data_IF_282333470977
#
_entry.id   IF_282333470977
#
_cell.length_a   1.000
_cell.length_b   1.000
_cell.length_c   1.000
_cell.angle_alpha   90.00
_cell.angle_beta   90.00
_cell.angle_gamma   90.00
#
_symmetry.space_group_name_H-M   'P 1'
#
loop_
_entity.id
_entity.type
_entity.pdbx_description
1 polymer ?
#
# COMPACT_ATOMS: atom_id res chain seq x y z
N UNK A 1 -10.05 17.84 0.07
CA UNK A 1 -9.07 17.57 0.54
C UNK A 1 -8.33 17.74 -0.82
N UNK A 2 -7.24 18.37 -1.08
CA UNK A 2 -7.01 17.69 -2.69
C UNK A 2 -6.07 16.80 -2.97
N UNK A 3 -6.67 15.55 -3.90
CA UNK A 3 -6.00 14.20 -4.24
C UNK A 3 -4.31 14.66 -4.72
N UNK A 4 -3.61 13.69 -3.80
CA UNK A 4 -2.20 14.11 -4.52
C UNK A 4 -1.90 12.50 -5.45
N UNK A 5 -1.08 12.31 -6.51
CA UNK A 5 -0.41 11.50 -7.31
C UNK A 5 1.09 11.47 -7.12
N UNK A 6 1.34 10.60 -7.16
CA UNK A 6 3.15 10.40 -7.25
C UNK A 6 2.89 8.52 -7.95
N UNK A 7 4.77 8.41 -8.35
CA UNK A 7 4.45 7.22 -8.25
C UNK A 7 5.22 6.21 -7.70
N UNK A 8 5.09 5.20 -7.50
CA UNK A 8 5.76 4.02 -6.53
C UNK A 8 7.06 3.18 -7.40
N UNK A 9 8.23 4.10 -6.58
CA UNK A 9 9.21 3.97 -6.57
C UNK A 9 9.85 4.37 -7.85
N UNK A 10 10.99 4.34 -8.00
CA UNK A 10 12.02 5.43 -9.06
C UNK A 10 10.86 4.34 -10.09
N UNK A 11 10.52 5.24 -11.23
CA UNK A 11 9.94 4.99 -12.46
C UNK A 11 10.81 4.59 -13.83
N UNK A 12 11.08 4.19 -14.68
CA UNK A 12 11.65 4.11 -15.78
C UNK A 12 12.42 4.67 -16.77
N UNK A 13 11.32 6.19 -16.86
CA UNK A 13 11.56 7.12 -17.36
C UNK A 13 12.55 8.28 -16.33
N UNK A 14 12.74 8.10 -14.90
CA UNK A 14 13.56 8.50 -14.05
C UNK A 14 15.10 8.45 -14.94
N UNK A 15 15.28 7.27 -14.45
CA UNK A 15 16.60 5.98 -15.28
C UNK A 15 16.69 6.91 -16.72
N UNK A 16 15.76 7.02 -17.74
CA UNK A 16 16.09 7.47 -18.79
C UNK A 16 16.65 8.62 -19.27
N UNK A 17 15.88 9.71 -18.01
CA UNK A 17 15.95 11.22 -17.83
C UNK A 17 17.82 10.68 -17.06
N UNK A 18 18.45 10.10 -17.28
CA UNK A 18 19.69 10.02 -16.49
C UNK A 18 19.95 9.93 -14.99
N UNK A 19 18.92 10.13 -14.30
CA UNK A 19 18.93 10.16 -13.03
C UNK A 19 19.23 8.45 -12.53
N UNK A 20 19.92 8.12 -11.21
CA UNK A 20 20.41 7.24 -10.91
C UNK A 20 19.76 6.98 -8.79
N UNK A 21 20.26 8.13 -7.94
CA UNK A 21 20.54 8.10 -6.76
C UNK A 21 18.73 8.60 -6.47
N UNK A 22 18.15 7.64 -5.51
CA UNK A 22 16.52 8.10 -5.23
C UNK A 22 16.59 9.37 -4.46
N UNK A 23 17.25 9.87 -4.05
CA UNK A 23 17.85 11.40 -3.15
C UNK A 23 17.14 12.25 -4.24
N UNK A 24 17.54 12.14 -5.96
CA UNK A 24 17.12 13.02 -6.76
C UNK A 24 15.60 12.63 -7.41
N UNK A 25 14.83 11.57 -6.75
CA UNK A 25 13.23 11.25 -7.48
C UNK A 25 12.55 12.78 -6.69
N UNK A 26 12.70 13.65 -5.85
CA UNK A 26 11.22 14.25 -5.33
C UNK A 26 11.61 15.69 -6.20
N UNK A 27 12.57 16.08 -6.43
CA UNK A 27 12.88 17.00 -7.81
C UNK A 27 12.52 16.38 -9.03
N UNK A 28 12.88 15.27 -9.58
CA UNK A 28 12.29 15.03 -10.93
C UNK A 28 10.67 14.79 -10.55
N UNK A 29 10.14 14.33 -9.62
CA UNK A 29 8.44 14.42 -9.61
C UNK A 29 8.15 15.53 -9.69
N UNK A 30 8.65 16.45 -8.80
CA UNK A 30 7.75 17.51 -8.67
C UNK A 30 8.10 18.40 -10.28
N UNK A 31 9.05 18.59 -10.79
CA UNK A 31 9.23 19.07 -12.19
C UNK A 31 8.64 18.01 -13.51
N UNK A 32 7.29 17.49 -13.28
CA UNK A 32 6.11 16.68 -13.77
C UNK A 32 5.25 16.90 -13.16
N UNK A 33 4.72 17.99 -12.27
CA UNK A 33 3.73 18.13 -11.79
C UNK A 33 3.12 17.54 -10.63
N UNK A 34 4.06 16.61 -10.13
CA UNK A 34 3.02 15.36 -9.60
C UNK A 34 4.02 15.71 -7.68
N UNK A 35 2.99 14.96 -6.82
CA UNK A 35 3.17 15.83 -5.33
C UNK A 35 3.14 14.87 -4.83
N UNK A 36 2.89 13.36 -4.99
CA UNK A 36 3.61 12.16 -3.73
C UNK A 36 4.73 11.41 -4.49
N UNK A 37 5.28 10.41 -3.60
CA UNK A 37 6.45 9.84 -3.71
C UNK A 37 6.57 7.95 -2.98
N UNK A 38 5.97 7.38 -2.96
CA UNK A 38 6.70 6.56 -2.43
C UNK A 38 7.74 5.73 -2.50
N UNK A 39 8.25 4.80 -1.36
CA UNK A 39 9.43 4.65 -1.40
C UNK A 39 9.42 2.90 -1.54
N UNK A 40 10.07 2.36 -2.17
CA UNK A 40 9.52 0.80 -2.16
C UNK A 40 10.60 -0.03 -1.40
N UNK A 41 10.30 -0.74 -0.54
CA UNK A 41 11.07 -1.43 0.58
C UNK A 41 10.87 -3.00 -0.17
N UNK A 42 10.58 -3.56 -0.97
CA UNK A 42 9.95 -4.89 -1.84
C UNK A 42 10.72 -6.15 -1.27
N UNK A 43 11.96 -5.63 -1.04
CA UNK A 43 13.11 -7.06 -0.67
C UNK A 43 13.43 -6.87 0.65
N UNK A 44 13.28 -5.86 1.20
CA UNK A 44 13.49 -5.85 2.87
C UNK A 44 14.14 -3.98 2.60
N UNK A 45 14.09 -3.58 3.80
CA UNK A 45 14.39 -2.00 4.22
C UNK A 45 15.49 -2.12 4.61
N UNK A 46 16.65 -1.49 3.54
CA UNK A 46 17.69 -1.52 3.46
C UNK A 46 18.26 -0.15 3.20
N UNK A 47 17.64 0.87 3.20
CA UNK A 47 17.81 2.06 3.62
C UNK A 47 18.31 2.75 4.89
N UNK A 48 19.36 3.13 4.94
CA UNK A 48 20.03 3.61 5.93
C UNK A 48 19.45 5.46 6.32
N UNK A 49 19.46 5.78 7.70
CA UNK A 49 18.77 6.88 8.34
C UNK A 49 19.70 8.03 7.79
N UNK A 50 20.84 8.04 7.29
CA UNK A 50 21.51 9.53 6.54
C UNK A 50 20.81 9.54 4.95
N UNK A 51 20.43 8.40 4.17
CA UNK A 51 19.90 8.60 2.96
C UNK A 51 18.65 8.62 2.81
N UNK A 52 18.02 7.96 3.82
CA UNK A 52 16.39 8.75 4.04
C UNK A 52 16.13 10.16 4.59
N UNK A 53 16.97 10.87 5.65
CA UNK A 53 17.25 11.92 5.85
C UNK A 53 17.15 12.89 4.76
N UNK A 54 18.21 12.38 3.66
CA UNK A 54 18.49 13.10 2.41
C UNK A 54 17.07 13.33 1.35
N UNK A 55 16.46 12.00 1.05
CA UNK A 55 15.39 11.84 0.29
C UNK A 55 14.31 12.93 1.10
N UNK A 56 14.45 12.66 2.31
CA UNK A 56 13.02 13.65 2.86
C UNK A 56 13.35 15.20 3.07
N UNK A 57 14.25 16.07 3.02
CA UNK A 57 15.09 17.12 2.99
C UNK A 57 14.42 17.63 1.74
N UNK A 58 14.88 16.46 0.28
CA UNK A 58 14.39 17.05 -0.64
C UNK A 58 12.91 17.09 -1.25
N UNK A 59 12.72 16.44 -0.72
CA UNK A 59 10.92 15.84 -0.77
C UNK A 59 10.12 17.14 -0.19
N UNK A 60 10.79 17.64 1.57
CA UNK A 60 10.04 19.01 1.48
C UNK A 60 10.28 20.00 0.91
N UNK A 61 11.65 19.84 0.09
CA UNK A 61 11.68 21.52 -0.13
C UNK A 61 11.06 21.45 -1.97
N UNK A 62 10.57 20.42 -2.21
CA UNK A 62 10.03 20.36 -3.29
C UNK A 62 8.69 20.54 -3.17
N UNK A 63 8.14 20.18 -2.16
CA UNK A 63 6.27 19.39 -1.35
C UNK A 63 5.87 18.19 -2.13
N UNK A 64 6.75 17.52 -2.14
CA UNK A 64 6.24 16.18 -2.24
C UNK A 64 6.24 15.03 -0.90
N UNK A 65 4.94 14.52 -0.82
CA UNK A 65 4.60 14.06 0.05
C UNK A 65 5.53 12.36 0.00
N UNK A 66 5.50 12.28 0.84
CA UNK A 66 6.50 10.63 1.11
C UNK A 66 5.54 9.88 1.92
N UNK A 67 5.71 8.41 1.14
CA UNK A 67 4.78 7.14 1.94
C UNK A 67 5.99 6.16 1.69
N UNK A 68 6.09 4.98 2.33
CA UNK A 68 7.24 3.48 2.07
C UNK A 68 6.01 2.58 2.12
N UNK A 69 6.51 1.73 0.90
CA UNK A 69 5.81 0.41 1.18
C UNK A 69 6.69 -0.17 1.90
N UNK A 70 6.36 -1.25 2.46
CA UNK A 70 7.19 -2.19 3.25
C UNK A 70 7.29 -3.28 2.39
N UNK A 71 8.14 -4.65 3.17
CA UNK A 71 8.84 -5.71 2.23
C UNK A 71 7.91 -6.48 1.59
N UNK A 72 7.34 -6.82 0.66
CA UNK A 72 6.46 -7.69 0.30
C UNK A 72 5.68 -9.07 0.72
N UNK A 73 7.35 -9.58 1.43
CA UNK A 73 6.76 -10.75 2.04
C UNK A 73 6.45 -11.01 3.54
N UNK A 74 5.75 -9.83 4.14
CA UNK A 74 5.16 -10.01 5.16
C UNK A 74 3.93 -10.43 4.82
N UNK A 75 3.28 -10.88 5.99
CA UNK A 75 2.76 -12.56 5.89
C UNK A 75 1.52 -12.21 7.34
N UNK A 76 0.78 -10.83 7.33
CA UNK A 76 -0.11 -11.08 8.75
C UNK A 76 -0.73 -12.45 8.99
N UNK A 77 -1.26 -13.28 7.82
CA UNK A 77 -2.04 -14.13 8.27
C UNK A 77 -1.18 -15.55 8.83
N UNK A 78 -0.16 -15.14 9.15
CA UNK A 78 0.79 -16.44 10.14
C UNK A 78 0.36 -16.70 11.22
N UNK A 79 0.26 -18.00 11.48
CA UNK A 79 0.05 -18.70 12.90
C UNK A 79 1.48 -19.01 13.45
N UNK A 80 2.12 -19.04 12.59
CA UNK A 80 4.10 -19.99 13.14
C UNK A 80 4.55 -18.36 13.97
N UNK A 81 4.75 -18.59 15.07
CA UNK A 81 5.07 -17.50 15.90
C UNK A 81 6.71 -16.90 15.50
N UNK A 82 7.59 -18.17 15.01
CA UNK A 82 8.93 -16.76 14.89
C UNK A 82 8.35 -16.31 13.41
N UNK A 83 7.75 -16.34 12.48
CA UNK A 83 7.29 -15.41 11.31
C UNK A 83 6.73 -14.27 11.81
N UNK A 84 5.37 -14.18 13.00
CA UNK A 84 5.06 -13.25 13.86
C UNK A 84 6.16 -12.30 14.03
N UNK A 85 6.94 -12.90 14.99
CA UNK A 85 7.96 -11.75 15.11
C UNK A 85 9.31 -11.37 14.06
N UNK A 86 9.39 -11.86 13.40
CA UNK A 86 10.08 -11.58 12.15
C UNK A 86 8.95 -10.30 11.20
N UNK A 87 7.72 -10.67 11.04
CA UNK A 87 6.90 -9.38 10.62
C UNK A 87 6.88 -8.21 11.35
N UNK A 88 6.84 -8.51 12.54
CA UNK A 88 6.85 -7.16 13.56
C UNK A 88 8.08 -6.46 13.29
N UNK A 89 9.32 -7.12 13.46
CA UNK A 89 10.72 -6.69 13.17
C UNK A 89 10.56 -5.92 11.43
N UNK A 90 10.33 -6.60 10.43
CA UNK A 90 10.23 -5.81 9.13
C UNK A 90 9.07 -4.60 9.34
N UNK A 91 7.97 -4.64 10.03
CA UNK A 91 7.01 -3.16 10.23
C UNK A 91 7.52 -1.99 11.08
N UNK A 92 8.14 -2.62 12.27
CA UNK A 92 9.08 -1.68 12.80
C UNK A 92 10.52 -1.10 12.33
N UNK A 93 10.62 -1.95 10.95
CA UNK A 93 12.08 -1.58 10.23
C UNK A 93 11.58 -0.06 9.09
N UNK A 94 10.61 -0.71 8.43
CA UNK A 94 9.35 0.47 7.87
C UNK A 94 9.40 1.45 8.59
N UNK A 95 8.91 1.57 10.11
CA UNK A 95 8.16 2.56 10.16
C UNK A 95 9.45 3.79 10.67
N UNK A 96 10.86 2.97 10.99
CA UNK A 96 11.88 3.92 11.51
C UNK A 96 12.24 4.74 10.07
N UNK A 97 12.24 3.78 8.66
CA UNK A 97 12.53 3.87 7.66
C UNK A 97 11.77 5.53 6.96
N UNK A 98 10.25 5.19 7.20
CA UNK A 98 9.44 6.05 6.85
C UNK A 98 9.43 7.33 8.16
N UNK A 99 9.94 7.08 9.33
CA UNK A 99 10.25 8.56 10.04
C UNK A 99 11.27 9.12 10.16
N UNK A 100 12.49 8.72 9.35
CA UNK A 100 13.68 8.96 8.99
C UNK A 100 13.64 9.86 7.79
N UNK A 101 12.55 9.44 6.63
CA UNK A 101 12.17 10.33 5.59
C UNK A 101 11.38 11.28 5.58
N UNK A 102 10.43 11.25 7.00
CA UNK A 102 9.50 11.96 6.90
C UNK A 102 8.61 11.66 6.34
N UNK A 103 8.10 10.51 6.04
CA UNK A 103 6.69 9.60 5.69
C UNK A 103 5.90 9.71 6.87
N UNK A 104 4.45 9.97 7.02
CA UNK A 104 3.48 9.86 7.65
C UNK A 104 2.53 8.39 7.90
N UNK A 105 3.09 7.48 6.89
CA UNK A 105 2.64 6.19 6.85
C UNK A 105 3.20 4.86 5.79
N UNK A 106 2.97 3.76 5.81
CA UNK A 106 3.83 2.82 5.50
C UNK A 106 2.46 2.15 5.20
N UNK A 107 2.54 0.64 3.42
CA UNK A 107 2.15 0.08 3.02
C UNK A 107 1.90 -0.99 3.45
N UNK A 108 1.04 -1.84 4.00
CA UNK A 108 2.15 -3.34 4.38
C UNK A 108 0.67 -4.37 3.57
N UNK A 109 1.28 -5.52 3.01
CA UNK A 109 0.57 -6.46 2.59
C UNK A 109 0.06 -7.75 3.58
N UNK A 110 -1.10 -7.94 3.90
CA UNK A 110 -1.77 -9.24 4.60
C UNK A 110 -1.29 -10.50 4.28
N UNK A 111 -0.73 -10.74 3.49
CA UNK A 111 0.06 -12.03 3.44
C UNK A 111 -1.31 -13.24 2.64
N UNK A 112 -0.49 -14.36 1.92
CA UNK A 112 -1.23 -15.75 2.02
C UNK A 112 -2.00 -16.47 2.93
N UNK A 113 -3.18 -16.93 2.67
CA UNK A 113 -4.13 -18.01 3.53
C UNK A 113 -3.36 -19.00 4.26
N UNK A 114 -2.38 -19.86 3.07
CA UNK A 114 -1.56 -20.94 3.17
C UNK A 114 -2.34 -21.86 2.58
N UNK A 115 -1.76 -23.58 2.68
CA UNK A 115 -2.36 -24.50 2.12
C UNK A 115 -3.18 -25.32 2.97
N UNK A 116 -2.86 -24.99 3.93
CA UNK A 116 -3.36 -25.93 5.13
C UNK A 116 -4.25 -25.09 5.96
N UNK A 117 -4.71 -24.10 5.95
CA UNK A 117 -5.47 -22.95 6.20
C UNK A 117 -7.03 -23.01 5.96
N UNK A 118 -7.45 -22.42 6.33
CA UNK A 118 -9.47 -22.12 5.77
C UNK A 118 -8.72 -20.46 5.83
N UNK A 119 -9.88 -19.49 5.09
CA UNK A 119 -9.52 -17.97 5.06
C UNK A 119 -9.84 -17.73 6.34
N UNK A 120 -11.16 -18.28 7.06
CA UNK A 120 -11.16 -17.82 8.09
C UNK A 120 -10.21 -17.44 9.37
N UNK A 121 -9.49 -18.78 9.64
CA UNK A 121 -8.90 -19.12 9.98
C UNK A 121 -7.86 -17.94 9.71
N UNK A 122 -7.30 -17.88 8.45
CA UNK A 122 -6.30 -17.14 8.20
C UNK A 122 -7.01 -15.62 8.09
N UNK A 123 -7.94 -15.14 8.54
CA UNK A 123 -8.52 -13.84 8.94
C UNK A 123 -8.60 -13.38 10.03
N UNK A 124 -8.73 -14.57 10.95
CA UNK A 124 -8.45 -14.69 12.47
C UNK A 124 -7.28 -14.47 13.04
N UNK A 125 -6.20 -15.26 12.07
CA UNK A 125 -5.21 -14.85 12.56
C UNK A 125 -4.43 -13.25 12.17
N UNK A 126 -4.74 -12.82 11.11
CA UNK A 126 -5.14 -11.69 10.50
C UNK A 126 -5.13 -10.36 11.60
N UNK A 127 -6.12 -10.85 11.81
CA UNK A 127 -6.48 -9.67 13.22
C UNK A 127 -5.99 -9.74 14.56
N UNK A 128 -5.50 -10.79 14.79
CA UNK A 128 -4.53 -11.22 16.18
C UNK A 128 -3.41 -10.41 15.99
N UNK A 129 -2.62 -10.40 14.41
CA UNK A 129 -1.11 -10.32 14.21
C UNK A 129 -1.58 -8.53 13.94
N UNK A 130 -2.26 -8.20 13.74
CA UNK A 130 -2.37 -6.75 13.29
C UNK A 130 -2.55 -5.98 14.81
N UNK A 131 -3.28 -6.46 15.46
CA UNK A 131 -3.00 -5.89 17.24
C UNK A 131 -1.95 -5.82 17.42
N UNK A 132 -1.33 -7.10 17.66
CA UNK A 132 0.16 -7.24 18.16
C UNK A 132 1.26 -6.22 17.49
N UNK A 133 0.96 -6.48 16.07
CA UNK A 133 2.00 -5.04 15.08
C UNK A 133 1.75 -3.84 15.70
N UNK A 134 0.28 -3.53 15.94
CA UNK A 134 -0.20 -1.78 16.41
C UNK A 134 0.48 -1.91 17.98
N UNK A 135 0.34 -2.92 18.94
CA UNK A 135 0.95 -2.52 20.18
C UNK A 135 2.78 -3.04 19.82
N UNK A 136 3.17 -3.57 19.29
CA UNK A 136 5.05 -2.80 19.02
C UNK A 136 5.22 -2.35 18.55
N UNK A 137 4.16 -1.48 17.56
CA UNK A 137 4.77 -0.12 17.25
C UNK A 137 4.30 1.13 18.04
N UNK A 138 3.79 0.95 18.92
CA UNK A 138 3.04 2.18 19.91
C UNK A 138 4.39 1.92 20.79
N UNK A 139 5.09 0.30 21.25
CA UNK A 139 5.79 0.32 22.34
C UNK A 139 7.39 0.83 21.82
N UNK A 140 7.43 0.84 20.32
CA UNK A 140 8.39 1.46 20.11
C UNK A 140 8.43 2.94 19.65
N UNK A 141 7.52 3.60 20.04
CA UNK A 141 7.43 5.12 19.93
C UNK A 141 6.76 5.73 18.77
N UNK A 142 6.23 4.40 17.37
CA UNK A 142 6.00 4.62 16.27
C UNK A 142 4.73 5.47 16.04
N UNK A 143 4.18 5.86 17.25
CA UNK A 143 2.45 6.23 17.39
C UNK A 143 2.36 7.60 15.98
N UNK A 144 2.96 8.03 15.43
CA UNK A 144 3.04 9.15 14.30
C UNK A 144 2.66 8.30 12.74
N UNK A 145 3.63 7.20 13.06
CA UNK A 145 3.45 6.75 11.73
C UNK A 145 1.78 5.46 11.21
N UNK A 146 1.13 5.46 10.26
CA UNK A 146 0.15 5.04 10.16
C UNK A 146 0.13 3.90 9.04
N UNK A 147 -0.26 2.67 9.56
CA UNK A 147 -0.53 1.62 8.89
C UNK A 147 -1.49 1.57 7.86
N UNK A 148 -1.23 1.31 6.23
CA UNK A 148 -2.34 1.42 5.22
C UNK A 148 -2.26 0.10 4.89
N UNK A 149 -3.03 -1.51 5.45
CA UNK A 149 -3.43 -2.52 4.82
C UNK A 149 -3.52 -2.45 3.46
N UNK A 150 -3.34 -3.25 2.12
CA UNK A 150 -3.57 -3.63 0.93
C UNK A 150 -4.87 -4.43 0.84
N UNK A 151 -5.60 -4.02 -0.22
CA UNK A 151 -6.20 -4.93 -0.97
C UNK A 151 -5.06 -5.67 -2.13
N UNK A 152 -5.46 -7.23 -1.88
CA UNK A 152 -4.62 -8.23 -2.96
C UNK A 152 -4.84 -8.62 -3.92
N UNK A 153 -4.14 -8.35 -5.38
CA UNK A 153 -4.67 -9.00 -6.56
C UNK A 153 -4.64 -10.79 -6.27
N UNK A 154 -4.09 -11.54 -5.35
CA UNK A 154 -4.09 -12.95 -6.03
C UNK A 154 -5.14 -13.58 -5.21
N UNK A 155 -5.75 -14.19 -5.39
CA UNK A 155 -6.73 -15.32 -4.88
C UNK A 155 -6.66 -15.98 -3.97
N UNK A 156 -5.52 -16.17 -3.31
CA UNK A 156 -5.33 -17.19 -2.51
C UNK A 156 -4.57 -16.17 -1.01
N UNK A 157 -4.48 -15.04 -1.53
CA UNK A 157 -4.17 -14.05 -0.07
C UNK A 157 -4.98 -13.45 0.66
N UNK A 158 -5.16 -12.49 1.41
CA UNK A 158 -6.20 -12.34 2.57
C UNK A 158 -6.04 -10.35 1.50
N UNK A 159 -7.33 -10.15 1.49
CA UNK A 159 -7.20 -8.57 0.89
C UNK A 159 -8.47 -8.40 -0.65
N UNK A 160 -9.34 -8.96 0.00
CA UNK A 160 -10.49 -8.22 -0.98
C UNK A 160 -10.92 -7.26 0.02
N UNK A 161 -11.80 -6.38 -0.57
CA UNK A 161 -12.08 -5.53 -0.25
C UNK A 161 -12.72 -4.99 1.24
N UNK A 162 -13.74 -6.20 1.62
CA UNK A 162 -14.08 -6.34 2.78
C UNK A 162 -13.13 -6.66 4.07
N UNK A 163 -12.47 -7.59 3.36
CA UNK A 163 -11.41 -8.44 4.13
C UNK A 163 -10.44 -7.09 4.85
N UNK A 164 -9.84 -6.46 4.11
CA UNK A 164 -9.44 -5.28 4.57
C UNK A 164 -9.99 -4.41 5.46
N UNK A 165 -11.69 -3.75 4.82
CA UNK A 165 -12.17 -3.02 6.11
C UNK A 165 -12.44 -3.71 7.07
N UNK A 166 -12.54 -5.29 7.05
CA UNK A 166 -12.35 -5.87 8.26
C UNK A 166 -11.31 -5.22 9.32
N UNK A 167 -10.31 -5.97 8.96
CA UNK A 167 -8.79 -5.69 9.66
C UNK A 167 -8.57 -4.15 9.48
N UNK A 168 -9.14 -3.22 8.73
CA UNK A 168 -8.86 -1.74 9.27
C UNK A 168 -9.71 -1.28 10.45
N UNK A 169 -11.16 -1.87 10.49
CA UNK A 169 -11.98 -1.46 11.20
C UNK A 169 -11.74 -1.87 13.16
N UNK A 170 -10.22 -2.67 13.06
CA UNK A 170 -9.71 -2.61 14.31
C UNK A 170 -9.52 -1.89 15.24
N UNK A 171 -8.67 -1.13 14.44
CA UNK A 171 -7.92 0.44 15.23
C UNK A 171 -7.96 1.36 14.42
N UNK A 172 -8.65 2.82 14.70
CA UNK A 172 -8.61 3.84 13.75
C UNK A 172 -7.71 4.50 13.75
N UNK A 173 -6.75 3.72 13.93
CA UNK A 173 -5.10 4.15 13.35
C UNK A 173 -4.55 3.94 12.16
N UNK A 174 -5.39 2.79 11.67
CA UNK A 174 -5.31 2.55 10.41
C UNK A 174 -6.41 2.59 9.63
N UNK A 175 -5.74 2.68 8.21
CA UNK A 175 -6.36 3.09 6.85
C UNK A 175 -6.08 1.94 5.48
N UNK A 176 -7.16 1.73 5.09
CA UNK A 176 -6.76 1.09 3.76
C UNK A 176 -6.18 1.59 2.92
N UNK A 177 -5.05 0.39 2.25
CA UNK A 177 -4.25 1.04 0.99
C UNK A 177 -5.34 0.16 -0.12
N UNK A 178 -6.06 0.78 -0.92
CA UNK A 178 -6.55 0.20 -2.24
C UNK A 178 -6.05 0.26 -3.40
N UNK A 179 -5.74 -1.04 -3.95
CA UNK A 179 -5.51 -1.42 -5.18
C UNK A 179 -6.08 -1.55 -6.06
N UNK A 180 -6.58 -0.64 -6.52
CA UNK A 180 -7.80 -0.91 -7.90
C UNK A 180 -7.21 -2.14 -8.60
N UNK A 181 -6.20 -2.04 -9.64
CA UNK A 181 -5.37 -3.02 -10.37
C UNK A 181 -5.47 -4.20 -9.50
N UNK A 182 -5.25 -4.40 -7.99
CA UNK A 182 -5.07 -5.71 -7.58
C UNK A 182 -6.56 -6.29 -7.62
N UNK A 183 -7.85 -5.28 -7.29
CA UNK A 183 -9.37 -5.49 -6.98
C UNK A 183 -9.63 -6.12 -8.40
N UNK A 184 -9.23 -4.84 -9.63
CA UNK A 184 -9.94 -5.61 -10.57
C UNK A 184 -9.26 -6.92 -11.19
N UNK A 185 -7.36 -7.28 -10.88
CA UNK A 185 -7.37 -8.40 -11.04
C UNK A 185 -7.74 -9.41 -10.54
N UNK A 186 -8.37 -9.39 -8.65
CA UNK A 186 -9.42 -10.64 -8.48
C UNK A 186 -10.40 -11.01 -8.76
N UNK A 187 -11.41 -10.11 -8.90
CA UNK A 187 -12.60 -9.98 -9.63
C UNK A 187 -12.37 -10.46 -11.03
N UNK A 188 -10.94 -10.23 -12.08
CA UNK A 188 -11.33 -10.95 -13.08
C UNK A 188 -11.47 -10.05 -13.97
N UNK A 189 -11.52 -8.36 -13.68
CA UNK A 189 -11.84 -7.62 -14.52
C UNK A 189 -13.25 -6.58 -13.69
N UNK A 190 -13.86 -7.06 -12.34
CA UNK A 190 -15.36 -6.36 -12.25
C UNK A 190 -15.21 -4.82 -11.88
N UNK A 191 -13.91 -4.61 -11.52
CA UNK A 191 -13.41 -2.80 -11.17
C UNK A 191 -13.43 -1.67 -12.44
N UNK A 192 -14.47 -2.22 -13.57
CA UNK A 192 -14.59 -1.60 -14.64
C UNK A 192 -15.01 -0.06 -14.91
N UNK A 193 -16.37 -0.11 -14.15
CA UNK A 193 -17.16 0.80 -14.08
C UNK A 193 -17.26 1.66 -12.57
N UNK A 194 -18.22 2.78 -12.93
CA UNK A 194 -18.63 3.10 -11.94
C UNK A 194 -18.73 3.10 -10.82
N UNK A 195 -19.72 2.62 -11.24
CA UNK A 195 -21.20 1.90 -10.10
C UNK A 195 -20.22 1.08 -9.38
N UNK A 196 -19.34 -0.18 -9.92
CA UNK A 196 -18.40 -0.48 -8.87
C UNK A 196 -17.36 -0.34 -8.11
N UNK A 197 -16.80 1.05 -8.51
CA UNK A 197 -15.68 2.34 -8.05
C UNK A 197 -16.62 2.85 -6.41
N UNK A 198 -17.72 3.22 -6.96
CA UNK A 198 -18.60 4.20 -6.09
C UNK A 198 -18.93 2.61 -4.84
N UNK A 199 -19.52 1.63 -5.19
CA UNK A 199 -19.28 0.08 -4.76
C UNK A 199 -18.53 0.53 -3.14
N UNK A 200 -17.39 0.64 -3.33
CA UNK A 200 -16.03 0.21 -3.03
C UNK A 200 -16.03 1.87 -2.05
N UNK A 201 -16.31 2.77 -2.63
CA UNK A 201 -16.20 3.99 -1.50
C UNK A 201 -16.81 4.16 -0.71
N UNK A 202 -18.60 3.53 -1.09
CA UNK A 202 -19.20 3.32 -0.23
C UNK A 202 -19.39 2.06 1.05
N UNK A 203 -18.31 1.47 0.96
CA UNK A 203 -18.03 0.10 1.49
C UNK A 203 -17.02 0.81 2.76
N UNK A 204 -16.20 1.99 2.01
CA UNK A 204 -15.20 2.22 3.02
C UNK A 204 -15.79 3.11 4.01
N UNK A 205 -16.98 4.42 3.39
CA UNK A 205 -17.57 5.55 4.32
C UNK A 205 -18.09 4.50 5.38
N UNK A 206 -18.73 3.52 5.17
CA UNK A 206 -19.87 3.08 6.05
C UNK A 206 -18.98 1.64 7.13
N UNK A 207 -17.84 1.77 6.52
CA UNK A 207 -17.49 0.87 7.91
C UNK A 207 -16.41 1.46 8.48
N UNK A 208 -15.29 2.71 7.90
CA UNK A 208 -14.47 3.55 8.80
C UNK A 208 -15.03 4.72 8.83
N UNK A 209 -15.96 5.14 8.32
CA UNK A 209 -17.12 6.72 8.43
C UNK A 209 -15.64 8.02 7.21
N UNK A 210 -16.69 8.85 6.74
CA UNK A 210 -16.14 9.34 5.96
C UNK A 210 -14.85 10.13 5.96
N UNK A 211 -14.73 10.51 7.10
CA UNK A 211 -13.31 11.47 7.05
C UNK A 211 -11.57 10.45 7.29
N UNK A 212 -12.33 9.38 7.96
CA UNK A 212 -11.02 8.08 7.06
C UNK A 212 -10.56 7.39 5.86
N UNK A 213 -12.20 7.50 5.25
CA UNK A 213 -12.24 7.09 3.83
C UNK A 213 -11.63 8.38 3.35
N UNK A 214 -11.84 9.86 3.24
CA UNK A 214 -11.06 10.80 2.67
C UNK A 214 -9.90 10.94 2.53
N UNK A 215 -9.20 10.40 3.50
CA UNK A 215 -7.54 10.19 3.56
C UNK A 215 -7.01 8.71 3.08
N UNK A 216 -8.18 7.66 2.51
CA UNK A 216 -7.10 6.40 2.55
C UNK A 216 -5.79 6.94 1.16
N UNK A 217 -5.22 5.50 1.17
CA UNK A 217 -3.80 5.22 0.60
C UNK A 217 -4.67 4.37 -0.75
N UNK A 218 -3.75 4.92 -1.91
CA UNK A 218 -4.52 4.37 -2.61
C UNK A 218 -3.02 4.07 -3.73
N UNK A 219 -3.32 2.98 -4.60
CA UNK A 219 -2.36 2.10 -5.84
C UNK A 219 -3.20 1.97 -7.27
N UNK A 220 -2.76 2.64 -8.64
CA UNK A 220 -3.35 2.03 -9.23
C UNK A 220 -2.11 1.84 -10.54
N UNK A 221 -2.74 0.85 -11.12
CA UNK A 221 -2.02 0.09 -12.22
C UNK A 221 -2.86 -0.75 -13.33
N UNK A 222 -2.60 -0.94 -14.04
CA UNK A 222 -2.79 -2.53 -15.39
C UNK A 222 -2.65 -3.04 -14.66
N UNK A 223 -3.45 -4.25 -14.21
CA UNK A 223 -2.55 -6.24 -13.70
C UNK A 223 -3.31 -6.71 -14.89
N UNK A 224 -1.87 -7.71 -15.74
CA UNK A 224 -2.26 -8.68 -15.80
C UNK A 224 -2.79 -9.71 -14.67
N UNK A 225 -4.03 -10.59 -15.46
CA UNK A 225 -4.18 -12.01 -14.49
C UNK A 225 -4.52 -13.03 -14.99
N UNK A 226 -4.95 -13.87 -14.24
CA UNK A 226 -4.85 -15.33 -14.83
C UNK A 226 -6.37 -15.96 -13.77
N UNK A 227 -6.88 -17.16 -14.06
CA UNK A 227 -7.86 -17.80 -13.04
C UNK A 227 -7.39 -17.65 -11.27
N UNK A 228 -6.00 -17.20 -11.32
CA UNK A 228 -5.57 -16.95 -9.77
C UNK A 228 -5.49 -15.80 -9.47
N UNK A 229 -6.13 -14.93 -10.06
CA UNK A 229 -5.97 -13.52 -10.07
C UNK A 229 -4.58 -12.82 -10.72
N UNK A 230 -3.53 -11.77 -9.97
CA UNK A 230 -2.75 -10.69 -10.48
C UNK A 230 -1.54 -11.65 -10.95
N UNK A 231 -1.24 -11.80 -12.01
CA UNK A 231 0.20 -12.36 -12.69
C UNK A 231 1.15 -11.14 -12.64
N UNK A 232 1.24 -10.20 -13.14
CA UNK A 232 2.11 -8.91 -13.30
C UNK A 232 1.52 -7.24 -13.45
N UNK A 233 1.95 -6.83 -13.00
CA UNK A 233 1.75 -5.10 -12.86
C UNK A 233 2.45 -4.94 -14.49
N UNK A 234 1.34 -4.15 -15.37
CA UNK A 234 1.36 -3.23 -16.18
C UNK A 234 1.47 -1.83 -16.51
N UNK A 235 1.77 -1.27 -17.53
CA UNK A 235 1.85 0.41 -17.86
C UNK A 235 0.11 0.69 -18.17
N UNK A 236 -0.10 1.85 -17.96
CA UNK A 236 -1.15 2.45 -18.64
C UNK A 236 -1.48 2.36 -20.29
N UNK A 237 -0.53 2.34 -21.49
CA UNK A 237 -0.34 1.39 -22.42
C UNK A 237 -0.96 0.52 -22.68
N UNK A 238 -1.35 -0.61 -21.84
CA UNK A 238 -1.64 -1.97 -22.00
C UNK A 238 -3.56 -1.81 -22.45
N UNK A 239 -3.41 -2.47 -23.22
CA UNK A 239 -4.97 -2.45 -23.75
C UNK A 239 -6.25 -3.50 -23.64
N UNK A 240 -5.02 -4.33 -23.25
CA UNK A 240 -6.15 -5.55 -23.15
C UNK A 240 -6.21 -5.79 -21.27
N UNK A 241 -6.00 -5.16 -20.44
CA UNK A 241 -6.27 -5.19 -18.93
C UNK A 241 -6.34 -4.05 -18.75
N UNK A 242 -7.08 -4.12 -17.70
CA UNK A 242 -7.70 -3.09 -16.75
C UNK A 242 -6.79 -2.78 -15.43
N UNK A 243 -7.56 -1.91 -14.74
CA UNK A 243 -9.10 -1.53 -14.99
C UNK A 243 -9.17 -0.15 -15.62
N UNK A 244 -9.62 0.21 -16.22
CA UNK A 244 -9.46 2.02 -16.60
C UNK A 244 -9.79 3.12 -15.69
N UNK A 245 -8.93 4.12 -15.95
CA UNK A 245 -8.76 4.90 -14.82
C UNK A 245 -9.84 6.14 -14.50
N UNK A 246 -10.71 6.23 -15.36
CA UNK A 246 -12.07 7.26 -15.57
C UNK A 246 -13.33 6.92 -14.52
N UNK A 247 -13.49 5.95 -14.12
CA UNK A 247 -14.33 6.02 -13.15
C UNK A 247 -13.52 5.99 -11.97
N UNK A 248 -12.40 5.55 -11.42
CA UNK A 248 -11.58 6.34 -10.55
C UNK A 248 -11.63 7.61 -10.56
N UNK A 249 -11.14 8.12 -11.41
CA UNK A 249 -10.89 9.60 -11.14
C UNK A 249 -12.83 10.38 -10.67
N UNK A 250 -13.32 9.59 -11.64
CA UNK A 250 -14.68 11.05 -11.07
C UNK A 250 -15.44 10.74 -9.77
N UNK A 251 -15.05 9.56 -9.09
CA UNK A 251 -15.08 9.59 -7.72
C UNK A 251 -13.52 10.08 -6.76
N UNK A 252 -12.72 10.22 -6.76
CA UNK A 252 -11.59 10.72 -6.53
C UNK A 252 -11.25 12.14 -6.74
#
# INVERSE_FOLDING_TARGET
MKTIFGPAGNAVSFAQAGFQATKDAPAWIAAKGLTAYEYQCGRGVRIGSETAGLIGQEAQKHGIQLSLHAPYFINLSTDEAEKKQKNIGYVLESCRAARDMGADRIVVHTGGVGKKRTRDAAMANSRVNVREILAAKDDAGYTDITICLETMGKINVIGTAQEIMELVALDDRLLPCIDFGHLNARTHGEMATQEEVAALFDLMEQTIGIERAKIFHSHFSKIEYSKGGEVRHLTFSDEIYGPPFEPIAAET
#
